data_IF_662354911268
#
_entry.id   IF_662354911268
#
_cell.length_a   1.000
_cell.length_b   1.000
_cell.length_c   1.000
_cell.angle_alpha   90.00
_cell.angle_beta   90.00
_cell.angle_gamma   90.00
#
_symmetry.space_group_name_H-M   'P 1'
#
loop_
_entity.id
_entity.type
_entity.pdbx_description
1 polymer ?
#
# COMPACT_ATOMS: atom_id res chain seq x y z
N UNK A 1 -9.97 -10.10 14.19
CA UNK A 1 -10.32 -9.16 14.73
C UNK A 1 -10.39 -7.69 13.30
N UNK A 2 -11.19 -6.54 13.57
CA UNK A 2 -10.65 -5.59 13.10
C UNK A 2 -9.90 -4.79 13.26
N UNK A 3 -8.56 -4.15 12.60
CA UNK A 3 -7.80 -3.37 12.74
C UNK A 3 -7.49 -1.96 11.89
N UNK A 4 -8.80 -1.71 10.71
CA UNK A 4 -9.21 -0.43 10.15
C UNK A 4 -10.78 -0.76 9.83
N UNK A 5 -11.09 0.61 9.79
CA UNK A 5 -12.11 0.62 9.73
C UNK A 5 -12.52 2.15 9.06
N UNK A 6 -12.89 2.09 7.81
CA UNK A 6 -13.79 3.34 7.12
C UNK A 6 -14.95 3.84 6.99
N UNK A 7 -15.38 4.48 7.61
CA UNK A 7 -16.72 5.19 8.09
C UNK A 7 -17.41 6.66 7.43
N UNK A 8 -17.96 6.43 6.07
CA UNK A 8 -18.42 7.31 5.41
C UNK A 8 -17.50 8.83 5.63
N UNK A 9 -16.20 7.85 4.82
CA UNK A 9 -15.14 8.97 4.33
C UNK A 9 -15.47 9.61 3.06
N UNK A 10 -15.57 11.27 3.13
CA UNK A 10 -15.67 12.01 1.90
C UNK A 10 -13.90 13.05 1.99
N UNK A 11 -13.83 12.96 0.53
CA UNK A 11 -12.68 13.66 -0.07
C UNK A 11 -13.21 14.94 -0.90
N UNK A 12 -12.84 15.69 -0.95
CA UNK A 12 -12.95 17.15 -1.69
C UNK A 12 -11.59 17.47 -2.63
N UNK A 13 -11.29 17.26 -4.05
CA UNK A 13 -10.22 18.36 -4.01
C UNK A 13 -10.93 19.72 -5.07
N UNK A 14 -11.24 20.94 -3.90
CA UNK A 14 -12.04 21.93 -5.13
C UNK A 14 -13.72 21.14 -5.25
N UNK A 15 -13.89 21.61 -5.91
CA UNK A 15 -15.41 20.78 -7.07
C UNK A 15 -15.51 19.29 -6.70
N UNK A 16 -14.20 18.82 -7.22
CA UNK A 16 -14.26 17.25 -7.50
C UNK A 16 -14.47 16.68 -6.00
N UNK A 17 -15.74 15.69 -6.06
CA UNK A 17 -15.82 15.04 -4.68
C UNK A 17 -15.12 13.21 -5.20
N UNK A 18 -13.61 13.45 -4.78
CA UNK A 18 -12.68 12.65 -5.10
C UNK A 18 -13.13 11.28 -4.29
N UNK A 19 -13.85 11.21 -3.10
CA UNK A 19 -14.03 10.18 -2.17
C UNK A 19 -15.64 10.15 -1.77
N UNK A 20 -16.40 9.23 -2.19
CA UNK A 20 -18.35 10.13 -1.76
C UNK A 20 -18.32 8.79 -0.53
N UNK A 21 -18.52 8.80 0.83
CA UNK A 21 -19.25 8.06 1.33
C UNK A 21 -18.60 6.72 1.22
N UNK A 22 -16.96 6.42 1.80
CA UNK A 22 -16.44 5.14 1.56
C UNK A 22 -16.66 4.49 2.65
N UNK A 23 -16.90 3.18 2.73
CA UNK A 23 -17.42 2.40 3.56
C UNK A 23 -16.10 1.13 3.40
N UNK A 24 -15.37 0.20 4.46
CA UNK A 24 -14.45 -0.68 4.40
C UNK A 24 -13.53 -1.07 5.53
N UNK A 25 -14.16 -1.87 6.20
CA UNK A 25 -13.68 -2.86 7.10
C UNK A 25 -12.08 -3.81 6.65
N UNK A 26 -11.03 -3.73 7.14
CA UNK A 26 -9.84 -4.40 7.26
C UNK A 26 -9.60 -5.54 8.48
N UNK A 27 -9.56 -6.09 8.79
CA UNK A 27 -9.02 -7.79 9.21
C UNK A 27 -7.71 -7.68 9.45
N UNK A 28 -7.37 -7.93 10.96
CA UNK A 28 -6.06 -8.38 10.92
C UNK A 28 -5.49 -9.43 10.20
N UNK A 29 -4.44 -9.32 9.21
CA UNK A 29 -3.94 -10.12 8.62
C UNK A 29 -4.40 -10.43 6.92
N UNK A 30 -5.27 -9.68 7.10
CA UNK A 30 -6.30 -9.50 5.46
C UNK A 30 -5.51 -8.89 4.30
N UNK A 31 -5.99 -9.31 3.30
CA UNK A 31 -5.18 -8.66 2.19
C UNK A 31 -6.16 -7.82 1.33
N UNK A 32 -6.63 -6.82 1.30
CA UNK A 32 -7.41 -6.28 0.21
C UNK A 32 -7.07 -5.48 -0.87
N UNK A 33 -7.21 -5.83 -1.73
CA UNK A 33 -7.05 -5.57 -2.86
C UNK A 33 -8.02 -4.74 -3.76
N UNK A 34 -7.15 -3.10 -3.94
CA UNK A 34 -8.37 -2.22 -4.83
C UNK A 34 -8.00 -2.08 -5.87
N UNK A 35 -9.27 -2.65 -6.80
CA UNK A 35 -8.96 -2.10 -8.37
C UNK A 35 -9.93 -0.94 -8.74
N UNK A 36 -10.06 -0.89 -9.79
CA UNK A 36 -10.57 0.44 -10.52
C UNK A 36 -9.94 1.00 -11.53
N UNK A 37 -10.74 1.86 -12.42
CA UNK A 37 -10.01 2.98 -13.43
C UNK A 37 -9.49 3.88 -13.06
N UNK A 38 -8.02 4.37 -13.96
CA UNK A 38 -7.52 5.25 -13.34
C UNK A 38 -8.10 7.12 -12.97
N UNK A 39 -7.99 7.15 -12.00
CA UNK A 39 -8.43 8.70 -11.22
C UNK A 39 -9.97 8.53 -10.37
N UNK A 40 -10.11 7.18 -10.29
CA UNK A 40 -11.54 6.28 -9.95
C UNK A 40 -10.86 7.12 -8.30
N UNK A 41 -10.36 7.17 -7.56
CA UNK A 41 -9.66 7.53 -6.15
C UNK A 41 -9.09 6.72 -5.18
N UNK A 42 -8.80 5.81 -6.16
CA UNK A 42 -7.99 4.24 -5.00
C UNK A 42 -6.69 4.66 -4.17
N UNK A 43 -5.32 5.76 -4.95
CA UNK A 43 -4.47 6.21 -4.18
C UNK A 43 -5.05 7.40 -3.64
N UNK A 44 -5.64 8.29 -3.85
CA UNK A 44 -6.59 9.44 -2.78
C UNK A 44 -7.21 8.11 -1.37
N UNK A 45 -7.58 7.34 -1.76
CA UNK A 45 -8.07 6.35 -0.01
C UNK A 45 -7.20 5.87 0.31
N UNK A 46 -6.18 5.54 0.17
CA UNK A 46 -4.77 5.07 0.61
C UNK A 46 -3.99 6.42 0.99
N UNK A 47 -3.99 7.19 0.76
CA UNK A 47 -3.29 8.65 1.48
C UNK A 47 -4.34 8.95 2.46
N UNK A 48 -5.81 9.33 2.46
CA UNK A 48 -6.40 9.53 3.84
C UNK A 48 -6.34 8.85 4.62
N UNK A 49 -6.11 7.40 4.13
CA UNK A 49 -5.61 6.30 5.76
C UNK A 49 -4.74 6.39 6.53
N UNK A 50 -3.38 7.20 5.69
CA UNK A 50 -2.28 7.62 6.35
C UNK A 50 -2.05 9.15 6.61
N UNK A 51 -3.30 9.78 6.30
CA UNK A 51 -3.46 11.31 7.12
C UNK A 51 -2.01 11.93 6.15
N UNK A 52 -1.98 11.73 4.93
CA UNK A 52 -0.94 12.53 3.87
C UNK A 52 -1.97 13.43 3.26
N UNK A 53 -3.35 12.83 3.09
CA UNK A 53 -4.54 13.82 2.67
C UNK A 53 -5.41 13.89 3.54
N UNK A 54 -5.96 15.08 3.89
CA UNK A 54 -7.55 15.67 4.92
C UNK A 54 -8.53 15.03 4.07
N UNK A 55 -9.22 14.58 5.35
CA UNK A 55 -10.67 14.40 4.70
C UNK A 55 -11.75 15.63 5.77
N UNK A 56 -12.46 15.54 4.10
CA UNK A 56 -13.48 16.48 5.17
C UNK A 56 -15.33 15.97 5.97
N UNK A 57 -15.04 14.77 5.90
CA UNK A 57 -16.13 14.14 6.84
C UNK A 57 -15.88 12.42 6.87
N UNK A 58 -16.44 11.92 7.60
CA UNK A 58 -16.09 10.41 8.43
C UNK A 58 -14.95 10.22 8.96
N UNK A 59 -14.74 9.49 8.98
CA UNK A 59 -13.60 8.68 10.19
C UNK A 59 -13.25 7.94 9.85
N UNK A 60 -11.94 7.29 10.40
CA UNK A 60 -11.22 5.99 10.11
C UNK A 60 -11.37 5.33 12.05
N UNK A 61 -11.33 4.23 12.04
CA UNK A 61 -10.81 3.88 13.10
C UNK A 61 -9.35 2.41 13.04
N UNK A 62 -8.39 2.75 13.77
CA UNK A 62 -7.33 2.42 13.35
C UNK A 62 -6.95 1.62 14.73
N UNK A 63 -6.87 0.15 15.09
CA UNK A 63 -6.53 -0.50 16.14
C UNK A 63 -7.94 0.12 17.40
N UNK A 64 -9.13 0.36 17.13
CA UNK A 64 -9.88 0.66 17.83
C UNK A 64 -9.90 1.81 18.18
N UNK A 65 -8.99 2.73 18.12
CA UNK A 65 -8.91 4.69 18.22
C UNK A 65 -9.45 5.13 16.79
N UNK A 66 -10.53 6.29 17.32
CA UNK A 66 -11.02 6.95 15.82
C UNK A 66 -10.31 8.05 15.44
N UNK A 67 -10.50 8.41 14.68
CA UNK A 67 -9.18 9.42 13.85
C UNK A 67 -10.19 9.91 12.84
N UNK A 68 -10.75 11.26 13.26
CA UNK A 68 -11.54 12.33 12.71
C UNK A 68 -10.65 13.50 11.88
N UNK A 69 -11.40 14.59 10.87
CA UNK A 69 -11.00 15.43 10.56
C UNK A 69 -10.00 16.31 11.40
N UNK A 70 -10.25 16.44 12.74
CA UNK A 70 -9.89 17.05 13.43
C UNK A 70 -8.34 16.65 14.32
N UNK A 71 -8.05 14.90 13.93
CA UNK A 71 -7.05 14.67 14.58
C UNK A 71 -5.67 15.12 14.10
N UNK A 72 -4.94 15.29 15.21
CA UNK A 72 -3.61 16.11 15.56
C UNK A 72 -2.02 14.90 15.53
N UNK A 73 -2.50 14.05 16.07
CA UNK A 73 -1.28 13.09 16.18
C UNK A 73 -0.85 11.68 15.33
N UNK A 74 -0.76 12.37 13.85
CA UNK A 74 -0.97 11.68 12.50
C UNK A 74 0.56 11.08 12.86
N UNK A 75 1.41 11.53 13.52
CA UNK A 75 2.94 11.02 13.40
C UNK A 75 3.25 9.62 14.60
N UNK A 76 2.52 9.37 15.28
CA UNK A 76 2.05 8.41 15.98
C UNK A 76 0.99 7.04 15.29
N UNK A 77 0.36 7.42 14.39
CA UNK A 77 -0.59 6.61 13.50
C UNK A 77 0.19 6.21 12.64
N UNK A 78 0.57 7.40 11.88
CA UNK A 78 1.98 6.40 11.08
C UNK A 78 3.19 5.72 10.93
N UNK A 79 3.06 5.83 12.60
CA UNK A 79 4.28 4.35 13.17
C UNK A 79 3.52 3.13 13.16
N UNK A 80 2.03 3.19 12.64
CA UNK A 80 1.33 2.07 12.75
C UNK A 80 1.01 1.49 11.55
N UNK A 81 0.91 2.22 10.24
CA UNK A 81 0.89 2.28 8.97
C UNK A 81 1.83 2.46 8.55
N UNK A 82 1.94 1.77 7.73
CA UNK A 82 3.55 1.90 6.51
C UNK A 82 2.89 2.29 5.14
N UNK A 83 3.90 3.08 4.59
CA UNK A 83 3.03 2.70 3.14
C UNK A 83 4.33 3.08 1.84
N UNK A 84 4.08 2.24 1.25
CA UNK A 84 5.08 2.27 -0.52
C UNK A 84 4.35 3.26 -1.48
N UNK A 85 5.20 4.00 -1.71
CA UNK A 85 4.57 5.10 -3.00
C UNK A 85 5.26 4.69 -4.55
N UNK A 86 4.33 4.79 -5.62
CA UNK A 86 4.54 4.28 -6.84
C UNK A 86 5.83 5.14 -7.10
N UNK A 87 6.21 5.89 -7.02
CA UNK A 87 7.57 7.00 -7.12
C UNK A 87 9.16 6.46 -5.87
N UNK A 88 8.52 5.74 -5.23
CA UNK A 88 9.79 5.09 -4.29
C UNK A 88 10.05 5.72 -3.02
N UNK A 89 10.12 7.06 -3.46
CA UNK A 89 10.23 8.36 -1.75
C UNK A 89 11.60 8.35 -1.62
N UNK A 90 12.76 7.75 -1.97
CA UNK A 90 13.61 7.42 -1.40
C UNK A 90 14.62 8.76 -1.28
N UNK A 91 15.42 8.66 -0.07
CA UNK A 91 16.48 10.40 0.08
C UNK A 91 17.39 10.20 -0.86
N UNK A 92 17.88 10.69 -2.14
CA UNK A 92 18.56 10.63 -3.13
C UNK A 92 20.30 10.80 -2.62
N UNK A 93 20.08 11.84 -1.11
CA UNK A 93 21.17 12.21 -0.73
C UNK A 93 21.97 10.79 0.56
N UNK A 94 21.23 10.00 0.43
CA UNK A 94 21.50 9.12 1.67
C UNK A 94 21.70 7.66 1.14
N UNK A 95 22.68 6.83 1.53
CA UNK A 95 22.99 5.63 0.85
C UNK A 95 21.74 4.76 1.33
N UNK A 96 21.80 3.19 0.74
CA UNK A 96 20.29 2.59 1.20
C UNK A 96 20.18 2.10 2.61
N UNK A 97 21.42 1.79 3.04
CA UNK A 97 21.45 1.21 4.52
C UNK A 97 20.84 2.74 5.41
N UNK A 98 21.23 3.88 5.13
CA UNK A 98 20.87 5.47 5.85
C UNK A 98 19.42 5.44 5.51
N UNK A 99 18.92 5.42 4.31
CA UNK A 99 17.21 4.95 4.24
C UNK A 99 16.81 4.52 4.97
N UNK A 100 16.87 3.19 5.08
CA UNK A 100 16.80 2.33 5.97
C UNK A 100 16.42 2.58 7.38
N UNK A 101 17.63 2.81 8.18
CA UNK A 101 18.13 2.97 9.71
C UNK A 101 17.36 4.18 10.20
N UNK A 102 17.06 5.06 9.09
CA UNK A 102 16.90 6.40 9.14
C UNK A 102 15.16 6.28 10.28
N UNK A 103 14.55 6.01 9.85
CA UNK A 103 13.05 5.84 10.48
C UNK A 103 12.83 5.23 12.09
N UNK A 104 13.54 4.02 12.30
CA UNK A 104 13.74 3.50 13.40
C UNK A 104 14.61 4.04 14.70
N UNK A 105 15.68 4.73 13.97
CA UNK A 105 16.50 5.61 14.53
C UNK A 105 16.15 6.39 15.35
N UNK A 106 15.48 7.59 14.29
CA UNK A 106 14.37 9.11 14.76
C UNK A 106 13.11 9.15 15.36
N UNK A 107 12.23 7.79 14.39
CA UNK A 107 11.12 7.86 15.45
C UNK A 107 10.86 7.03 16.38
N UNK A 108 11.52 5.49 16.53
CA UNK A 108 11.48 4.68 17.41
C UNK A 108 12.69 4.31 18.41
N UNK A 109 13.83 5.60 18.26
CA UNK A 109 14.89 5.84 19.07
C UNK A 109 15.76 4.55 19.50
N UNK A 110 15.62 3.54 18.34
CA UNK A 110 16.30 1.90 17.95
C UNK A 110 17.47 2.91 18.20
N UNK A 111 18.87 1.74 19.33
CA UNK A 111 19.96 1.73 18.94
C UNK A 111 20.35 1.75 17.15
N UNK A 112 21.50 2.79 16.74
CA UNK A 112 22.38 2.42 15.64
C UNK A 112 22.70 1.08 15.42
N UNK A 113 23.43 0.47 15.99
CA UNK A 113 23.66 -0.81 15.90
C UNK A 113 22.74 -2.07 15.26
N UNK A 114 21.47 -2.03 16.49
CA UNK A 114 20.23 -2.66 16.08
C UNK A 114 19.23 -2.50 14.73
N UNK A 115 19.08 -1.22 14.61
CA UNK A 115 18.69 -0.77 13.46
C UNK A 115 19.43 -0.99 12.03
N UNK A 116 21.21 -1.35 12.60
CA UNK A 116 21.57 -2.01 10.85
C UNK A 116 21.77 -3.57 10.75
N UNK A 117 21.77 -4.27 12.07
CA UNK A 117 21.32 -5.45 12.18
C UNK A 117 20.49 -5.84 11.69
N UNK A 118 19.03 -4.88 12.08
CA UNK A 118 17.62 -5.17 11.08
C UNK A 118 18.02 -5.12 9.46
N UNK A 119 18.27 -3.77 9.46
CA UNK A 119 18.04 -3.51 7.96
C UNK A 119 18.91 -4.54 6.81
N UNK A 120 20.09 -4.57 7.79
CA UNK A 120 21.20 -5.91 6.83
C UNK A 120 20.35 -7.38 6.75
N UNK A 121 19.73 -7.38 7.50
CA UNK A 121 18.68 -9.04 7.83
C UNK A 121 17.30 -8.47 6.46
N UNK A 122 16.91 -7.52 6.77
CA UNK A 122 15.98 -7.40 5.37
C UNK A 122 16.38 -7.02 4.16
N UNK A 123 17.54 -6.91 3.67
CA UNK A 123 18.21 -6.42 2.79
C UNK A 123 18.54 -7.83 2.04
N UNK A 124 18.89 -8.77 3.23
CA UNK A 124 19.23 -10.48 2.53
C UNK A 124 17.92 -11.10 1.94
N UNK A 125 17.06 -10.47 2.41
CA UNK A 125 15.37 -11.25 2.19
C UNK A 125 15.19 -10.72 1.04
N UNK A 126 15.18 -9.61 0.47
CA UNK A 126 14.74 -9.27 -0.85
C UNK A 126 16.42 -8.86 -1.91
N UNK A 127 17.16 -9.45 -1.49
CA UNK A 127 18.59 -9.89 -2.46
C UNK A 127 18.80 -9.12 -3.13
N UNK A 128 19.47 -7.87 -1.80
CA UNK A 128 20.00 -6.70 -1.83
C UNK A 128 21.53 -6.26 -1.12
N UNK A 129 21.78 -7.55 -0.42
CA UNK A 129 22.82 -7.16 0.65
C UNK A 129 23.86 -6.56 0.11
N UNK A 130 24.46 -6.39 -1.16
CA UNK A 130 25.64 -6.19 -1.91
C UNK A 130 25.16 -4.21 -1.77
N UNK A 131 24.38 -4.08 -1.53
CA UNK A 131 23.86 -2.43 -2.25
C UNK A 131 23.76 -1.54 -1.14
N UNK A 132 23.44 -2.12 0.02
CA UNK A 132 23.86 -1.62 1.25
C UNK A 132 25.08 0.28 1.17
N UNK A 133 25.55 0.11 0.64
CA UNK A 133 26.42 1.52 0.68
C UNK A 133 25.97 2.26 -1.18
N UNK A 134 25.41 1.70 -1.45
CA UNK A 134 24.51 2.29 -3.01
C UNK A 134 23.79 3.48 -2.56
N UNK A 135 23.79 4.15 -3.22
CA UNK A 135 22.62 5.98 -3.09
C UNK A 135 21.84 4.86 -4.58
N UNK A 136 20.92 6.18 -4.44
CA UNK A 136 19.14 5.62 -5.33
C UNK A 136 19.66 5.79 -6.37
N UNK A 137 20.59 6.74 -6.90
CA UNK A 137 21.11 6.98 -7.97
C UNK A 137 21.71 5.71 -9.22
N UNK A 138 22.15 4.75 -8.59
CA UNK A 138 22.80 3.75 -8.75
C UNK A 138 22.05 2.78 -8.72
N UNK A 139 20.83 2.74 -8.59
CA UNK A 139 19.77 1.11 -8.25
C UNK A 139 18.92 1.06 -9.54
N UNK A 140 18.79 0.44 -10.26
CA UNK A 140 17.26 0.16 -10.76
C UNK A 140 16.16 0.21 -10.24
N UNK A 141 14.87 1.24 -11.11
CA UNK A 141 13.69 0.65 -10.80
C UNK A 141 13.21 -0.41 -9.57
N UNK A 142 13.67 -1.44 -9.89
CA UNK A 142 13.11 -2.40 -9.03
C UNK A 142 14.05 -2.88 -7.79
N UNK A 143 14.81 -2.10 -7.83
CA UNK A 143 16.16 -2.13 -6.74
C UNK A 143 15.61 -1.26 -5.76
N UNK A 144 15.52 0.09 -6.11
CA UNK A 144 14.75 1.29 -5.76
C UNK A 144 13.15 0.69 -5.00
N UNK A 145 12.35 0.21 -5.15
CA UNK A 145 10.97 -0.34 -5.33
C UNK A 145 10.99 -1.13 -3.66
N UNK A 146 12.03 -2.60 -3.48
CA UNK A 146 12.37 -2.81 -2.80
C UNK A 146 12.91 -2.72 -1.78
N UNK A 147 13.99 -1.33 -2.03
CA UNK A 147 14.23 -0.69 -0.97
C UNK A 147 13.24 0.09 -0.17
N UNK A 148 12.48 0.50 -0.94
CA UNK A 148 11.19 1.31 -0.61
C UNK A 148 10.56 0.74 0.44
N UNK A 149 10.11 -0.47 -0.02
CA UNK A 149 9.20 -1.62 0.90
C UNK A 149 9.84 -2.06 2.31
N UNK A 150 11.39 -1.87 2.21
CA UNK A 150 12.38 -2.52 3.37
C UNK A 150 11.96 -1.49 4.16
N UNK A 151 11.98 -0.26 4.02
CA UNK A 151 11.94 0.85 4.98
C UNK A 151 11.18 1.05 5.69
N UNK A 152 9.94 0.75 4.99
CA UNK A 152 8.52 0.88 5.51
C UNK A 152 8.33 -0.32 6.50
N UNK A 153 8.96 -1.36 6.15
CA UNK A 153 8.86 -2.81 6.72
C UNK A 153 9.33 -3.21 8.33
N UNK A 154 10.88 -1.95 8.19
CA UNK A 154 11.88 -2.20 9.43
C UNK A 154 11.27 -1.06 10.51
N UNK A 155 9.90 -0.39 10.12
CA UNK A 155 9.51 0.24 10.93
C UNK A 155 8.15 -0.83 12.02
N UNK A 156 8.11 -1.83 11.27
CA UNK A 156 7.61 -2.99 12.02
C UNK A 156 5.79 -2.49 12.52
N UNK A 157 5.24 -1.81 10.75
CA UNK A 157 3.48 -1.47 11.15
C UNK A 157 2.93 -2.42 11.43
N UNK A 158 2.17 -2.02 11.62
CA UNK A 158 0.82 -2.76 11.61
C UNK A 158 -0.32 -3.42 10.44
N UNK A 159 -0.13 -1.84 9.27
CA UNK A 159 -0.97 -2.00 8.14
C UNK A 159 0.20 -1.28 7.29
N UNK A 160 -0.03 -2.85 5.85
CA UNK A 160 1.04 -1.46 5.06
C UNK A 160 0.05 -1.56 3.85
N UNK A 161 -0.29 -0.43 3.32
CA UNK A 161 -0.15 0.68 1.74
C UNK A 161 0.30 0.18 0.80
N UNK A 162 -0.08 -0.34 -0.26
CA UNK A 162 0.78 -0.77 -1.64
C UNK A 162 0.16 0.56 -2.82
N UNK A 163 0.61 1.86 -3.16
CA UNK A 163 -0.37 2.33 -3.96
C UNK A 163 0.77 2.21 -5.65
N UNK A 164 0.19 1.55 -6.41
CA UNK A 164 0.61 1.39 -7.98
C UNK A 164 2.26 1.24 -7.78
N UNK A 165 2.89 0.23 -7.15
CA UNK A 165 4.16 -0.09 -6.46
C UNK A 165 5.46 -0.80 -8.05
N UNK A 166 4.48 -0.85 -8.90
CA UNK A 166 4.73 -2.09 -9.76
C UNK A 166 4.53 -1.00 -11.46
N UNK A 167 3.93 -0.10 -11.01
CA UNK A 167 3.31 0.93 -12.32
C UNK A 167 5.04 1.47 -12.84
N UNK A 168 5.94 1.48 -12.93
CA UNK A 168 6.71 2.40 -13.04
C UNK A 168 8.18 1.55 -13.32
N UNK A 169 7.46 0.11 -13.19
CA UNK A 169 8.73 -1.36 -13.94
C UNK A 169 8.87 -1.83 -15.20
N UNK A 170 10.11 -2.12 -15.13
CA UNK A 170 9.71 -3.34 -16.35
C UNK A 170 9.21 -4.75 -16.06
N UNK A 171 8.69 -5.30 -16.51
CA UNK A 171 7.78 -6.48 -16.95
C UNK A 171 8.48 -7.57 -16.05
N UNK A 172 9.88 -8.03 -16.35
CA UNK A 172 11.03 -8.69 -15.81
C UNK A 172 11.09 -8.82 -14.41
N UNK A 173 10.91 -7.26 -14.08
CA UNK A 173 11.28 -6.31 -12.82
C UNK A 173 10.51 -6.67 -11.67
N UNK A 174 8.90 -6.94 -11.96
CA UNK A 174 7.71 -6.52 -11.85
C UNK A 174 7.45 -7.64 -10.73
N UNK A 175 7.76 -8.87 -11.41
CA UNK A 175 7.71 -10.08 -10.67
C UNK A 175 8.37 -9.96 -9.11
N UNK A 176 9.28 -9.36 -8.90
CA UNK A 176 10.76 -9.24 -7.78
C UNK A 176 10.17 -8.73 -6.76
N UNK A 177 9.32 -7.82 -7.27
CA UNK A 177 8.53 -6.58 -6.53
C UNK A 177 7.14 -7.24 -5.80
N UNK A 178 6.80 -8.35 -6.46
CA UNK A 178 5.77 -8.65 -6.32
C UNK A 178 5.46 -10.35 -5.66
N UNK A 179 6.32 -10.92 -5.82
CA UNK A 179 6.68 -12.03 -4.68
C UNK A 179 7.46 -11.57 -3.24
N UNK A 180 8.21 -10.41 -3.62
CA UNK A 180 8.15 -9.93 -1.73
C UNK A 180 6.83 -9.68 -1.29
N UNK A 181 5.81 -8.80 -1.57
CA UNK A 181 4.65 -8.99 -0.75
C UNK A 181 3.97 -9.67 -0.96
N UNK A 182 3.72 -11.11 -1.79
CA UNK A 182 3.43 -12.23 -1.52
C UNK A 182 3.76 -12.94 -0.49
N UNK A 183 5.08 -13.03 -0.10
CA UNK A 183 6.05 -13.11 1.16
C UNK A 183 5.20 -12.68 2.37
N UNK A 184 5.17 -11.31 2.62
CA UNK A 184 4.19 -11.14 3.27
C UNK A 184 2.84 -11.12 3.65
N UNK A 185 2.31 -11.49 2.71
CA UNK A 185 1.13 -11.92 2.61
C UNK A 185 0.90 -13.23 3.61
N UNK A 186 1.91 -14.41 2.90
CA UNK A 186 1.76 -15.57 3.82
C UNK A 186 2.49 -15.12 5.13
N UNK A 187 2.89 -14.21 5.57
CA UNK A 187 3.58 -13.81 6.99
C UNK A 187 2.28 -13.49 7.55
N UNK A 188 1.13 -13.02 7.37
CA UNK A 188 0.36 -12.52 7.78
C UNK A 188 0.64 -11.42 7.97
N UNK A 189 0.72 -10.33 7.00
CA UNK A 189 0.83 -8.81 7.32
C UNK A 189 -0.57 -8.25 6.71
N UNK A 190 -1.09 -7.53 7.24
CA UNK A 190 -1.77 -6.72 7.27
C UNK A 190 -2.01 -5.52 5.93
N UNK A 191 -2.78 -5.95 4.64
CA UNK A 191 -1.82 -4.99 3.29
C UNK A 191 -3.46 -4.31 3.03
N UNK A 192 -3.57 -3.53 2.18
CA UNK A 192 -3.93 -2.73 1.34
C UNK A 192 -3.51 -2.89 0.33
N UNK A 193 -3.54 -2.96 -0.81
CA UNK A 193 -2.77 -2.49 -2.11
C UNK A 193 -3.63 -2.33 -3.15
N UNK A 194 -3.27 -1.24 -4.10
CA UNK A 194 -3.67 -0.94 -5.32
C UNK A 194 -2.80 -1.31 -6.68
N UNK A 195 -3.32 -1.72 -7.33
CA UNK A 195 -2.24 -2.70 -8.17
C UNK A 195 -3.05 -2.41 -10.10
N UNK A 196 -2.63 -2.70 -10.71
CA UNK A 196 -3.09 -3.21 -11.91
C UNK A 196 -2.82 -4.33 -12.29
N UNK A 197 -1.89 -5.23 -11.95
CA UNK A 197 -1.92 -6.79 -11.95
C UNK A 197 -2.97 -7.57 -11.71
N UNK A 198 -3.64 -7.99 -12.55
CA UNK A 198 -4.79 -8.53 -12.10
C UNK A 198 -4.37 -9.68 -11.68
N UNK A 199 -3.29 -10.86 -12.10
CA UNK A 199 -2.58 -11.98 -12.17
C UNK A 199 -2.55 -11.88 -10.79
N UNK A 200 -1.91 -11.11 -10.24
CA UNK A 200 -1.04 -10.97 -8.42
C UNK A 200 -2.23 -10.66 -8.08
N UNK A 201 -3.06 -9.50 -8.38
CA UNK A 201 -4.66 -9.10 -7.37
C UNK A 201 -5.42 -10.45 -7.15
N UNK A 202 -5.15 -11.56 -8.11
CA UNK A 202 -6.49 -12.84 -7.78
C UNK A 202 -5.75 -13.69 -6.83
N UNK A 203 -4.24 -13.91 -7.02
CA UNK A 203 -3.48 -14.60 -6.44
C UNK A 203 -3.21 -14.50 -4.63
N UNK A 204 -3.50 -12.78 -4.52
CA UNK A 204 -2.93 -11.99 -2.93
C UNK A 204 -3.66 -12.01 -2.56
N UNK A 205 -5.10 -11.40 -2.68
CA UNK A 205 -6.15 -11.01 -2.21
C UNK A 205 -7.20 -11.65 -1.34
N UNK A 206 -7.18 -11.41 -0.76
CA UNK A 206 -8.21 -12.13 0.43
C UNK A 206 -9.84 -11.81 -0.09
N UNK A 207 -9.75 -10.62 -0.51
CA UNK A 207 -10.71 -9.50 -1.05
C UNK A 207 -10.28 -8.36 -1.64
N UNK A 208 -11.23 -8.57 -2.89
CA UNK A 208 -11.53 -7.13 -4.00
C UNK A 208 -12.17 -6.01 -3.60
N UNK A 209 -11.71 -5.38 -3.86
CA UNK A 209 -12.64 -4.37 -4.02
C UNK A 209 -12.82 -3.19 -4.48
N UNK A 210 -13.90 -3.50 -5.58
CA UNK A 210 -14.07 -2.27 -7.04
C UNK A 210 -14.33 -1.16 -6.40
N UNK A 211 -13.36 0.00 -7.01
CA UNK A 211 -14.07 1.65 -6.69
C UNK A 211 -14.36 1.93 -7.79
N UNK A 212 -14.96 2.75 -8.30
CA UNK A 212 -15.70 3.81 -9.72
C UNK A 212 -16.21 5.12 -9.31
N UNK A 213 -15.63 6.14 -9.50
CA UNK A 213 -16.13 7.40 -9.42
C UNK A 213 -16.45 8.28 -8.15
N UNK A 214 -15.41 7.36 -7.23
CA UNK A 214 -14.98 7.66 -5.75
C UNK A 214 -15.92 7.07 -4.95
N UNK A 215 -16.68 6.08 -5.06
CA UNK A 215 -16.67 5.10 -4.24
C UNK A 215 -16.84 3.77 -4.45
N UNK A 216 -17.16 3.16 -3.59
CA UNK A 216 -16.49 1.43 -3.44
C UNK A 216 -17.95 1.18 -4.33
N UNK A 217 -18.01 0.57 -5.12
CA UNK A 217 -19.16 -0.26 -6.28
C UNK A 217 -19.59 -1.66 -5.59
N UNK A 218 -18.46 -2.77 -5.59
CA UNK A 218 -18.46 -3.89 -5.18
C UNK A 218 -17.19 -4.61 -4.43
N UNK A 219 -17.98 -5.65 -3.52
CA UNK A 219 -16.68 -6.36 -2.83
C UNK A 219 -16.88 -7.42 -2.75
N UNK A 220 -15.81 -7.68 -3.46
CA UNK A 220 -15.61 -9.98 -3.03
C UNK A 220 -15.03 -10.48 -3.15
N UNK A 221 -15.00 -12.13 -3.11
CA UNK A 221 -13.46 -12.77 -2.94
C UNK A 221 -13.26 -12.12 -4.33
N UNK A 222 -11.80 -12.55 -4.30
CA UNK A 222 -10.85 -12.90 -6.32
C UNK A 222 -11.37 -13.93 -6.76
N UNK A 223 -12.09 -15.14 -6.84
CA UNK A 223 -12.44 -15.98 -7.77
C UNK A 223 -13.61 -15.33 -8.12
N UNK A 224 -14.44 -14.63 -7.26
CA UNK A 224 -16.25 -14.60 -7.73
C UNK A 224 -15.99 -13.28 -8.52
N UNK A 225 -15.14 -12.06 -8.34
CA UNK A 225 -14.80 -11.03 -8.39
C UNK A 225 -13.92 -11.13 -10.24
N UNK A 226 -13.14 -12.26 -10.34
CA UNK A 226 -12.71 -12.14 -11.88
C UNK A 226 -13.35 -13.29 -12.53
N UNK A 227 -14.29 -14.39 -11.91
CA UNK A 227 -15.23 -15.02 -12.69
C UNK A 227 -16.87 -14.21 -13.58
N UNK A 228 -16.95 -13.81 -11.93
CA UNK A 228 -18.95 -13.66 -12.00
C UNK A 228 -18.54 -12.15 -11.14
N UNK A 229 -17.97 -11.03 -12.06
CA UNK A 229 -18.57 -9.67 -11.27
C UNK A 229 -20.26 -9.41 -11.24
N UNK A 230 -20.70 -8.70 -10.19
CA UNK A 230 -21.86 -8.57 -9.89
C UNK A 230 -22.52 -7.30 -10.64
N UNK A 231 -21.15 -6.48 -10.79
CA UNK A 231 -21.60 -4.68 -11.38
C UNK A 231 -21.52 -4.90 -12.38
N UNK A 232 -22.25 -4.28 -13.45
CA UNK A 232 -22.09 -4.26 -14.60
C UNK A 232 -20.64 -3.26 -14.79
N UNK A 233 -20.60 -2.23 -13.82
CA UNK A 233 -19.09 -1.38 -13.90
C UNK A 233 -18.23 -2.47 -14.16
N UNK A 234 -17.91 -3.22 -12.96
CA UNK A 234 -16.77 -4.59 -12.77
C UNK A 234 -16.19 -5.45 -14.25
N UNK A 235 -17.76 -5.63 -14.72
CA UNK A 235 -17.93 -6.86 -15.60
C UNK A 235 -17.33 -5.71 -17.26
N UNK A 236 -17.31 -4.42 -17.36
CA UNK A 236 -16.85 -3.60 -18.55
C UNK A 236 -15.25 -3.17 -17.63
N UNK A 237 -14.93 -2.73 -16.59
CA UNK A 237 -13.11 -2.92 -16.33
C UNK A 237 -12.72 -4.01 -16.62
N UNK A 238 -13.36 -5.45 -15.92
CA UNK A 238 -12.52 -6.57 -16.47
C UNK A 238 -12.53 -7.10 -17.95
N UNK A 239 -12.90 -6.58 -18.91
CA UNK A 239 -13.05 -6.87 -20.23
C UNK A 239 -12.20 -5.86 -21.01
N UNK A 240 -11.55 -5.02 -20.86
CA UNK A 240 -10.77 -3.99 -21.08
C UNK A 240 -9.22 -4.85 -20.89
N UNK A 241 -9.07 -5.99 -19.87
CA UNK A 241 -7.79 -7.17 -19.87
C UNK A 241 -8.04 -8.39 -20.25
N UNK A 242 -9.45 -8.42 -20.96
CA UNK A 242 -9.84 -9.83 -21.97
C UNK A 242 -9.22 -9.19 -23.26
N UNK A 243 -8.11 -9.96 -23.56
CA UNK A 243 -7.68 -9.82 -25.43
C UNK A 243 -8.83 -11.13 -25.92
N UNK A 244 -10.32 -10.65 -26.19
CA UNK A 244 -10.86 -11.67 -26.79
C UNK A 244 -9.79 -12.03 -28.21
N UNK A 245 -9.56 -13.22 -28.50
CA UNK A 245 -9.02 -13.91 -29.54
C UNK A 245 -10.13 -13.80 -30.81
#
# INVERSE_FOLDING_TARGET
>A
MEILKIDKVNKFYGELHALKDVRLSVAQGEVVVILGPSGCGKSTLLRTINGLEPVQSGNFIIEGERIDQNFKEWRRIRQKIGMVFQSYELFDHLSVLHNIILGPMKVQNVPKEEAIALAREWLKIVGLADKENSYPKELSGGQKQRIAIVRSLVMKPKIMLFDEVTAALDPEIVREVLDVILNLAKEGQTMLIVTHEMGFARAVADRIVFMDEGSIVEINEPEAFFTAPKSERAKKFLNMFEFKK
#
